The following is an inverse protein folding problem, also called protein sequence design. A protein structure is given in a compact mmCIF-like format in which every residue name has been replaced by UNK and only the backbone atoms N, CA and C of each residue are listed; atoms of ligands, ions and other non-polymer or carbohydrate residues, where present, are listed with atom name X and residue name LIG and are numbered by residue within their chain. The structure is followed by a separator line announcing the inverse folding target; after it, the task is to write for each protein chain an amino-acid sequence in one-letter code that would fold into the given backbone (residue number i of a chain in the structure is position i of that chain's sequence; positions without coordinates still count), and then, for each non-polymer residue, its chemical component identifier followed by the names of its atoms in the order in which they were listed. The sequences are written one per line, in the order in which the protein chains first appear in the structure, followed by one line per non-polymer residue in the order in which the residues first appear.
data_IF_248054178665
#
_entry.id   IF_248054178665
#
_cell.length_a   1.000
_cell.length_b   1.000
_cell.length_c   1.000
_cell.angle_alpha   90.00
_cell.angle_beta   90.00
_cell.angle_gamma   90.00
#
_symmetry.space_group_name_H-M   'P 1'
#
loop_
_entity.id
_entity.type
_entity.pdbx_description
1 polymer ?
#
# COMPACT_ATOMS: atom_id res chain seq x y z
N UNK A 1 -38.02 -2.17 -19.58
CA UNK A 1 -38.07 -2.72 -21.03
C UNK A 1 -37.52 -2.97 -21.58
N UNK A 2 -37.15 -4.02 -22.58
CA UNK A 2 -36.44 -5.02 -23.42
C UNK A 2 -35.00 -4.12 -23.41
N UNK A 3 -35.60 -2.62 -24.44
CA UNK A 3 -34.14 -1.80 -24.53
C UNK A 3 -33.13 -0.96 -23.51
N UNK A 4 -34.42 -0.92 -22.41
CA UNK A 4 -33.32 -0.17 -21.28
C UNK A 4 -32.53 -1.27 -20.13
N UNK A 5 -33.15 -2.64 -20.38
CA UNK A 5 -32.19 -3.68 -20.00
C UNK A 5 -30.73 -4.07 -20.80
N UNK A 6 -31.09 -3.55 -22.34
CA UNK A 6 -29.69 -3.53 -23.32
C UNK A 6 -29.01 -2.39 -23.13
N UNK A 7 -29.81 -1.44 -23.16
CA UNK A 7 -28.80 -0.08 -22.88
C UNK A 7 -28.18 0.06 -21.73
N UNK A 8 -28.63 -0.94 -20.48
CA UNK A 8 -28.16 -0.66 -19.19
C UNK A 8 -26.54 -1.70 -19.14
N UNK A 9 -27.38 -2.78 -20.20
CA UNK A 9 -26.02 -4.05 -20.64
C UNK A 9 -24.91 -3.57 -21.45
N UNK A 10 -25.49 -2.74 -21.90
CA UNK A 10 -24.06 -2.27 -23.11
C UNK A 10 -23.04 -1.08 -22.00
N UNK A 11 -23.94 -0.08 -21.38
CA UNK A 11 -23.22 0.72 -20.87
C UNK A 11 -22.53 0.08 -19.71
N UNK A 12 -22.96 -0.56 -19.24
CA UNK A 12 -22.01 -1.76 -18.21
C UNK A 12 -21.04 -2.34 -19.25
N UNK A 13 -20.83 -2.94 -20.29
CA UNK A 13 -19.52 -3.40 -21.12
C UNK A 13 -18.80 -2.21 -21.46
N UNK A 14 -19.14 -1.15 -21.51
CA UNK A 14 -18.73 0.00 -22.37
C UNK A 14 -17.72 0.47 -21.10
N UNK A 15 -17.85 0.53 -19.53
CA UNK A 15 -17.19 0.66 -18.60
C UNK A 15 -16.14 -0.41 -18.35
N UNK A 16 -16.49 -1.67 -18.80
CA UNK A 16 -15.44 -2.81 -18.11
C UNK A 16 -14.48 -2.41 -19.29
N UNK A 17 -14.77 -2.46 -20.28
CA UNK A 17 -13.81 -2.59 -21.60
C UNK A 17 -12.75 -1.30 -21.60
N UNK A 18 -13.39 -0.26 -20.83
CA UNK A 18 -12.67 1.05 -20.57
C UNK A 18 -11.73 0.70 -19.49
N UNK A 19 -11.48 0.64 -18.22
CA UNK A 19 -11.31 0.19 -17.11
C UNK A 19 -9.63 -0.82 -17.36
N UNK A 20 -10.30 -2.20 -18.24
CA UNK A 20 -9.42 -2.86 -19.07
C UNK A 20 -8.06 -2.39 -19.88
N UNK A 21 -8.71 -1.51 -20.55
CA UNK A 21 -8.46 -0.66 -21.56
C UNK A 21 -6.99 0.13 -21.07
N UNK A 22 -7.72 1.02 -19.70
CA UNK A 22 -6.39 2.20 -19.13
C UNK A 22 -5.35 1.29 -18.65
N UNK A 23 -6.00 0.02 -17.77
CA UNK A 23 -4.80 -0.84 -16.87
C UNK A 23 -3.92 -1.23 -17.78
N UNK A 24 -4.08 -2.02 -19.12
CA UNK A 24 -3.44 -2.33 -20.28
C UNK A 24 -2.61 -0.97 -20.74
N UNK A 25 -2.95 0.01 -21.08
CA UNK A 25 -1.88 1.09 -21.28
C UNK A 25 -1.27 1.49 -20.18
N UNK A 26 -1.63 1.64 -18.96
CA UNK A 26 -0.34 1.57 -17.85
C UNK A 26 0.41 0.72 -17.66
N UNK A 27 0.16 -0.43 -17.84
CA UNK A 27 0.73 -1.79 -17.62
C UNK A 27 1.81 -1.32 -19.03
N UNK A 28 1.58 -1.24 -20.26
CA UNK A 28 2.48 -0.71 -21.01
C UNK A 28 3.24 0.46 -21.42
N UNK A 29 3.20 1.53 -20.25
CA UNK A 29 3.85 2.32 -20.41
C UNK A 29 3.53 3.46 -21.77
N UNK A 30 2.32 3.27 -21.75
CA UNK A 30 1.58 4.33 -22.86
C UNK A 30 0.66 5.40 -22.58
N UNK A 31 1.61 6.36 -21.64
CA UNK A 31 1.43 7.60 -21.13
C UNK A 31 0.15 8.47 -21.50
N UNK A 32 0.13 9.17 -22.51
CA UNK A 32 0.27 9.67 -23.62
C UNK A 32 -1.48 9.31 -24.28
N UNK A 33 -1.65 8.22 -24.36
CA UNK A 33 -2.79 7.67 -25.15
C UNK A 33 -3.58 6.95 -23.89
N UNK A 34 -2.83 6.97 -22.87
CA UNK A 34 -3.60 6.71 -21.36
C UNK A 34 -4.28 7.80 -21.21
N UNK A 35 -3.39 8.95 -21.30
CA UNK A 35 -4.54 10.50 -20.45
C UNK A 35 -4.97 10.76 -21.53
N UNK A 36 -5.20 10.78 -22.93
CA UNK A 36 -5.99 11.05 -23.79
C UNK A 36 -7.41 9.80 -23.52
N UNK A 37 -7.64 8.84 -23.44
CA UNK A 37 -8.85 7.95 -23.07
C UNK A 37 -9.09 8.22 -21.96
N UNK A 38 -8.42 8.94 -20.74
CA UNK A 38 -9.07 8.78 -19.54
C UNK A 38 -10.30 10.55 -19.45
N UNK A 39 -9.15 11.32 -19.67
CA UNK A 39 -9.90 12.41 -19.98
C UNK A 39 -11.42 12.22 -20.86
N UNK A 40 -11.61 11.05 -22.00
CA UNK A 40 -12.85 10.66 -22.53
C UNK A 40 -13.32 9.95 -21.55
N UNK A 41 -13.11 9.27 -20.80
CA UNK A 41 -13.45 8.48 -20.15
C UNK A 41 -14.34 9.26 -18.71
N UNK A 42 -13.61 10.24 -18.31
CA UNK A 42 -14.56 10.96 -17.22
C UNK A 42 -15.21 12.12 -17.72
N UNK A 43 -15.32 12.35 -18.97
CA UNK A 43 -16.41 12.99 -19.42
C UNK A 43 -17.78 11.96 -19.74
N UNK A 44 -17.46 11.12 -20.18
CA UNK A 44 -18.22 10.06 -20.33
C UNK A 44 -18.77 9.24 -18.98
N UNK A 45 -18.36 8.88 -18.18
CA UNK A 45 -18.33 8.19 -16.78
C UNK A 45 -17.82 9.12 -15.41
N UNK A 46 -18.16 10.29 -15.04
CA UNK A 46 -17.37 10.77 -14.13
C UNK A 46 -18.04 10.23 -12.64
N UNK A 47 -19.35 9.63 -12.50
CA UNK A 47 -19.26 9.02 -11.32
C UNK A 47 -19.51 7.27 -11.67
N UNK A 48 -18.51 6.77 -12.08
CA UNK A 48 -18.43 5.40 -12.03
C UNK A 48 -17.01 5.07 -11.08
N UNK A 49 -17.07 4.22 -9.93
CA UNK A 49 -15.96 3.98 -9.59
C UNK A 49 -14.39 3.50 -9.71
N UNK A 50 -15.21 2.23 -10.85
CA UNK A 50 -13.87 2.14 -11.52
C UNK A 50 -13.04 2.65 -12.49
N UNK A 51 -13.57 3.33 -12.79
CA UNK A 51 -13.38 4.60 -14.55
C UNK A 51 -12.79 5.85 -13.57
N UNK A 52 -13.03 6.54 -12.51
CA UNK A 52 -12.33 7.16 -12.01
C UNK A 52 -11.24 6.74 -11.17
N UNK A 53 -11.24 5.75 -10.38
CA UNK A 53 -10.30 5.14 -9.86
C UNK A 53 -8.65 4.83 -10.61
N UNK A 54 -9.05 4.13 -11.93
CA UNK A 54 -8.11 3.84 -12.58
C UNK A 54 -7.32 4.83 -13.58
N UNK A 55 -8.43 6.08 -13.77
CA UNK A 55 -8.01 7.12 -13.84
C UNK A 55 -6.67 8.02 -12.85
N UNK A 56 -7.20 7.72 -11.70
CA UNK A 56 -6.15 8.28 -10.68
C UNK A 56 -5.04 7.64 -10.85
N UNK A 57 -4.99 6.49 -10.91
CA UNK A 57 -4.17 5.35 -10.60
C UNK A 57 -3.10 5.71 -11.79
N UNK A 58 -3.72 6.30 -13.36
CA UNK A 58 -3.10 6.32 -14.83
C UNK A 58 -2.58 7.81 -14.33
N UNK A 59 -3.14 8.71 -13.66
CA UNK A 59 -2.20 10.08 -14.02
C UNK A 59 -1.63 10.14 -12.75
N UNK A 60 -1.97 9.33 -11.90
CA UNK A 60 -0.43 9.07 -10.53
C UNK A 60 1.02 8.38 -11.04
N UNK A 61 0.65 7.76 -12.34
CA UNK A 61 2.11 7.24 -12.69
C UNK A 61 2.57 8.09 -14.12
N UNK A 62 1.62 8.33 -14.51
CA UNK A 62 2.41 9.32 -15.25
C UNK A 62 3.02 10.73 -14.95
N UNK A 63 2.35 11.54 -14.02
CA UNK A 63 3.17 12.64 -13.24
C UNK A 63 4.38 12.19 -12.47
N UNK A 64 4.25 11.19 -11.68
CA UNK A 64 5.42 10.18 -11.31
C UNK A 64 6.53 10.11 -12.07
N UNK A 65 6.36 9.42 -13.34
CA UNK A 65 7.55 9.38 -14.43
C UNK A 65 7.52 10.68 -14.99
N UNK A 66 6.92 12.16 -15.09
CA UNK A 66 7.04 13.36 -15.90
C UNK A 66 7.73 14.33 -14.40
N UNK A 67 7.50 14.06 -13.55
CA UNK A 67 7.77 15.00 -12.54
C UNK A 67 6.83 15.85 -12.61
N UNK A 68 5.44 15.40 -13.10
CA UNK A 68 4.52 16.62 -13.25
C UNK A 68 3.50 16.49 -12.37
N UNK A 69 3.66 17.95 -11.27
CA UNK A 69 2.99 17.94 -10.01
C UNK A 69 1.37 18.30 -10.48
N UNK A 70 0.83 19.07 -11.95
CA UNK A 70 -0.38 19.14 -12.00
C UNK A 70 -1.23 17.60 -12.28
N UNK A 71 -0.36 17.04 -12.92
CA UNK A 71 -0.79 15.34 -13.13
C UNK A 71 -1.13 14.85 -11.74
N UNK A 72 -0.42 14.67 -11.30
CA UNK A 72 -0.28 14.14 -9.53
C UNK A 72 -1.30 14.68 -8.48
N UNK A 73 -1.68 16.33 -8.29
CA UNK A 73 -2.71 16.56 -8.06
C UNK A 73 -3.71 16.55 -9.15
N UNK A 74 -4.18 15.78 -10.21
CA UNK A 74 -5.23 15.43 -10.79
C UNK A 74 -5.47 14.24 -10.61
N UNK A 75 -4.48 13.37 -10.17
CA UNK A 75 -4.88 12.19 -9.44
C UNK A 75 -5.27 12.14 -7.79
N UNK A 76 -4.67 12.95 -7.09
CA UNK A 76 -5.18 13.08 -5.66
C UNK A 76 -6.30 13.53 -5.87
N UNK A 77 -7.22 14.28 -7.00
CA UNK A 77 -8.48 14.75 -6.90
C UNK A 77 -9.32 13.36 -7.50
N UNK A 78 -9.17 12.86 -8.38
CA UNK A 78 -9.77 11.64 -8.45
C UNK A 78 -9.56 10.44 -7.58
N UNK A 79 -8.59 10.35 -6.99
CA UNK A 79 -8.54 9.41 -5.55
C UNK A 79 -9.40 9.99 -4.58
N UNK A 80 -9.81 10.99 -3.83
CA UNK A 80 -10.76 11.69 -3.39
C UNK A 80 -11.91 11.82 -3.72
N UNK A 81 -12.44 11.82 -5.61
CA UNK A 81 -13.76 11.04 -5.54
C UNK A 81 -13.94 10.10 -5.62
N UNK A 82 -12.95 8.87 -5.80
CA UNK A 82 -13.13 7.64 -5.83
C UNK A 82 -13.66 7.11 -4.65
N UNK A 83 -13.34 7.74 -3.14
CA UNK A 83 -13.59 7.55 -1.72
C UNK A 83 -14.90 7.92 -1.81
N UNK A 84 -15.48 8.61 -2.41
CA UNK A 84 -16.87 9.15 -2.71
C UNK A 84 -17.92 7.93 -3.15
N UNK A 85 -17.27 7.54 -4.42
CA UNK A 85 -18.07 6.66 -4.98
C UNK A 85 -17.48 4.99 -4.35
N UNK A 86 -17.20 4.87 -2.98
CA UNK A 86 -16.30 3.34 -2.49
C UNK A 86 -17.77 2.79 -2.77
N UNK A 87 -18.37 2.88 -2.29
CA UNK A 87 -19.70 2.21 -2.25
C UNK A 87 -20.22 1.05 -3.83
N UNK A 88 -19.64 1.78 -4.97
CA UNK A 88 -19.90 1.15 -5.63
C UNK A 88 -19.11 0.07 -6.15
N UNK A 89 -17.86 -0.06 -5.67
CA UNK A 89 -16.88 -0.57 -5.13
C UNK A 89 -16.96 -2.45 -5.22
N UNK A 90 -16.67 -3.45 -5.79
CA UNK A 90 -16.63 -5.02 -5.57
C UNK A 90 -15.34 -5.48 -5.48
N UNK A 91 -14.30 -4.70 -5.26
CA UNK A 91 -13.14 -5.29 -5.01
C UNK A 91 -12.61 -5.55 -3.37
N UNK A 92 -12.63 -6.56 -3.10
CA UNK A 92 -12.68 -6.07 -1.27
C UNK A 92 -11.07 -5.92 -1.50
N UNK A 93 -9.90 -5.86 -2.49
CA UNK A 93 -8.54 -5.13 -1.94
C UNK A 93 -8.53 -3.57 -1.95
N UNK A 94 -9.66 -3.60 -2.69
CA UNK A 94 -9.54 -1.48 -2.05
C UNK A 94 -10.52 -1.22 -1.48
N UNK A 95 -10.18 -0.23 -0.45
CA UNK A 95 -10.70 0.12 0.89
C UNK A 95 -10.87 1.52 0.91
N UNK A 96 -11.13 1.98 1.95
CA UNK A 96 -11.13 3.51 2.00
C UNK A 96 -9.80 3.84 2.54
N UNK A 97 -8.67 2.82 3.02
CA UNK A 97 -7.64 3.17 3.75
C UNK A 97 -6.76 3.08 2.80
N UNK A 98 -6.97 1.79 2.18
CA UNK A 98 -6.05 1.88 0.43
C UNK A 98 -5.96 2.94 -0.77
N UNK A 99 -6.89 3.59 -0.97
CA UNK A 99 -6.96 4.67 -1.52
C UNK A 99 -6.02 5.90 -0.52
N UNK A 100 -6.88 6.37 0.68
CA UNK A 100 -5.75 7.34 1.33
C UNK A 100 -4.20 7.55 1.73
N UNK A 101 -3.85 5.94 1.40
CA UNK A 101 -2.37 5.67 1.24
C UNK A 101 -1.56 5.21 0.02
N UNK A 102 -2.97 5.63 -1.02
CA UNK A 102 -2.33 5.69 -2.24
C UNK A 102 -2.49 7.11 -2.53
N UNK A 103 -3.08 8.45 -1.25
CA UNK A 103 -3.01 9.98 -2.07
C UNK A 103 -2.08 9.93 -1.17
N UNK A 104 -1.21 9.47 -0.06
CA UNK A 104 -0.30 9.67 1.08
C UNK A 104 1.35 9.57 -0.27
N UNK A 105 0.80 8.40 -1.13
CA UNK A 105 2.42 8.21 -1.85
C UNK A 105 2.19 9.25 -3.04
N UNK A 106 1.11 9.83 -3.52
CA UNK A 106 0.82 10.93 -4.37
C UNK A 106 1.73 12.13 -4.03
N UNK A 107 1.30 12.70 -2.97
CA UNK A 107 2.04 13.49 -1.70
C UNK A 107 3.46 13.38 -1.45
N UNK A 108 3.90 12.24 -1.20
CA UNK A 108 5.08 11.79 -1.13
C UNK A 108 6.05 12.23 -2.27
N UNK A 109 5.52 11.46 -3.46
CA UNK A 109 6.32 12.09 -4.83
C UNK A 109 5.76 13.95 -5.34
N UNK A 110 5.40 14.23 -4.51
CA UNK A 110 4.78 15.87 -4.76
C UNK A 110 6.04 16.79 -3.93
N UNK A 111 6.97 15.64 -3.21
CA UNK A 111 7.24 16.66 -2.12
C UNK A 111 6.51 17.28 -0.89
N UNK A 112 5.48 16.99 -0.72
CA UNK A 112 4.64 17.30 0.35
C UNK A 112 4.44 16.48 1.37
N UNK A 113 5.38 16.33 2.18
CA UNK A 113 5.96 15.06 3.21
C UNK A 113 5.01 15.74 4.86
N UNK A 114 4.05 16.96 4.62
CA UNK A 114 3.85 17.01 5.59
C UNK A 114 2.10 16.48 5.42
N UNK A 115 1.54 17.02 4.67
CA UNK A 115 0.56 15.97 4.57
C UNK A 115 0.39 14.79 4.22
N UNK A 116 1.29 14.05 3.75
CA UNK A 116 1.47 12.55 3.50
C UNK A 116 1.59 12.23 5.38
N UNK A 117 2.13 13.04 5.81
CA UNK A 117 2.40 12.29 7.42
C UNK A 117 0.95 12.29 8.20
N UNK A 118 0.26 13.47 7.97
CA UNK A 118 -0.88 14.02 8.19
C UNK A 118 -1.75 12.49 8.12
N UNK A 119 -1.93 12.20 6.70
CA UNK A 119 -2.61 10.95 6.02
C UNK A 119 -2.15 9.39 6.84
N UNK A 120 -0.68 9.36 6.86
CA UNK A 120 -0.16 8.14 7.49
C UNK A 120 -0.59 8.06 8.96
N UNK A 121 -0.68 8.79 9.60
CA UNK A 121 -1.28 9.45 11.21
C UNK A 121 -2.69 8.65 11.53
N UNK A 122 -3.44 9.36 10.72
CA UNK A 122 -5.01 9.35 10.80
C UNK A 122 -5.37 7.59 10.41
N UNK A 123 -4.49 7.44 9.51
CA UNK A 123 -4.73 5.62 9.10
C UNK A 123 -3.94 4.86 9.75
N UNK A 124 -2.94 5.16 10.39
CA UNK A 124 -2.23 4.02 11.60
C UNK A 124 -2.99 3.21 12.22
N UNK A 125 -4.25 2.69 12.29
CA UNK A 125 -4.69 1.75 12.90
C UNK A 125 -3.61 0.38 13.70
N UNK A 126 -3.35 0.31 14.63
CA UNK A 126 -2.99 -0.87 15.52
C UNK A 126 -1.44 -0.83 15.18
N UNK A 127 -1.15 0.24 14.42
CA UNK A 127 0.66 1.15 14.22
C UNK A 127 0.55 0.27 13.26
N UNK A 128 0.24 -0.09 11.87
CA UNK A 128 0.55 -0.58 10.76
C UNK A 128 0.76 -0.05 9.49
N UNK A 129 1.43 1.17 10.15
CA UNK A 129 2.35 2.30 9.65
C UNK A 129 3.08 2.84 9.69
N UNK A 130 3.59 2.61 10.71
CA UNK A 130 5.22 3.10 11.95
C UNK A 130 5.91 3.03 11.34
N UNK A 131 6.02 2.13 10.10
CA UNK A 131 7.76 1.95 9.44
C UNK A 131 7.51 3.01 8.35
N UNK A 132 6.44 3.40 8.06
CA UNK A 132 5.96 4.46 7.17
C UNK A 132 6.51 5.77 7.53
N UNK A 133 5.22 5.73 8.83
CA UNK A 133 5.94 7.22 9.57
C UNK A 133 7.10 7.93 10.29
N UNK A 134 8.03 6.42 10.25
CA UNK A 134 9.12 6.34 10.95
C UNK A 134 10.04 6.82 10.06
N UNK A 135 9.81 5.85 9.02
CA UNK A 135 10.72 6.45 8.00
C UNK A 135 10.93 7.87 7.38
N UNK A 136 9.40 8.51 7.09
CA UNK A 136 9.22 9.53 6.69
C UNK A 136 9.98 10.84 7.80
N UNK A 137 9.82 10.66 8.90
CA UNK A 137 9.75 11.52 10.22
C UNK A 137 11.80 11.79 10.64
N UNK A 138 12.11 10.25 9.86
CA UNK A 138 13.48 10.08 10.54
C UNK A 138 14.67 10.75 8.86
N UNK A 139 13.90 11.06 7.65
CA UNK A 139 13.94 11.61 6.26
C UNK A 139 14.05 12.88 6.80
N UNK A 140 13.64 13.52 7.54
CA UNK A 140 13.17 15.56 8.09
C UNK A 140 14.31 15.47 9.50
N UNK A 141 15.68 15.86 8.85
CA UNK A 141 16.33 16.22 9.63
C UNK A 141 15.94 16.75 11.36
N UNK A 142 15.27 17.92 11.56
CA UNK A 142 14.84 18.76 12.50
C UNK A 142 13.54 17.46 13.45
N UNK A 143 13.21 16.72 12.49
CA UNK A 143 12.27 15.24 13.47
C UNK A 143 12.61 14.48 13.78
N UNK A 144 13.63 13.67 13.57
CA UNK A 144 14.24 12.78 13.61
C UNK A 144 14.02 11.49 14.23
N UNK A 145 14.27 12.14 16.04
CA UNK A 145 13.89 11.79 16.87
C UNK A 145 12.55 11.37 17.28
N UNK A 146 11.00 11.86 16.21
CA UNK A 146 9.69 11.64 16.75
C UNK A 146 9.73 10.37 15.99
N UNK A 147 10.76 10.27 14.73
CA UNK A 147 10.60 8.65 14.27
C UNK A 147 10.79 7.67 15.12
N UNK A 148 11.90 7.54 16.19
CA UNK A 148 12.29 6.63 16.96
C UNK A 148 11.15 5.58 17.60
N UNK A 149 10.33 6.32 18.07
CA UNK A 149 8.98 5.38 18.64
C UNK A 149 8.78 4.90 17.72
N UNK A 150 7.96 4.99 16.38
CA UNK A 150 7.41 4.01 15.45
C UNK A 150 8.51 3.49 15.24
N UNK A 151 9.85 3.64 14.60
CA UNK A 151 10.73 2.81 14.00
C UNK A 151 11.05 1.82 14.97
N UNK A 152 10.92 2.13 16.47
CA UNK A 152 11.22 1.20 17.99
C UNK A 152 10.05 0.02 17.69
N UNK A 153 8.67 0.26 17.15
CA UNK A 153 7.44 -0.18 17.56
C UNK A 153 7.13 -1.40 15.92
N UNK A 154 7.60 -0.96 14.74
CA UNK A 154 7.91 -1.30 13.73
C UNK A 154 8.68 -2.53 13.73
N UNK A 155 10.02 -2.48 13.92
CA UNK A 155 11.10 -3.40 14.23
C UNK A 155 10.81 -4.38 15.02
N UNK A 156 10.03 -4.37 16.29
CA UNK A 156 9.39 -5.02 17.19
C UNK A 156 8.38 -6.03 16.60
N UNK A 157 7.74 -5.00 15.74
CA UNK A 157 6.37 -5.86 14.96
C UNK A 157 6.88 -6.91 14.14
N UNK A 158 8.12 -6.69 13.39
CA UNK A 158 8.61 -7.22 12.31
C UNK A 158 9.42 -8.31 12.77
N UNK A 159 9.88 -8.39 13.89
CA UNK A 159 10.70 -9.49 14.67
C UNK A 159 9.99 -10.40 15.09
N UNK A 160 8.68 -10.13 15.64
CA UNK A 160 7.90 -11.12 16.45
C UNK A 160 6.69 -11.70 15.28
N UNK A 161 6.65 -10.97 14.70
CA UNK A 161 5.82 -11.82 13.22
C UNK A 161 7.00 -12.18 12.39
N UNK A 162 7.99 -12.71 12.38
CA UNK A 162 9.09 -13.54 11.79
C UNK A 162 9.23 -14.52 12.65
N UNK A 163 9.42 -14.36 14.10
CA UNK A 163 9.63 -15.35 15.05
C UNK A 163 8.26 -16.24 14.97
N UNK A 164 6.81 -16.24 14.73
CA UNK A 164 5.87 -16.62 14.90
C UNK A 164 5.54 -17.49 13.59
N UNK A 165 5.91 -16.37 12.55
CA UNK A 165 6.00 -17.76 11.39
C UNK A 165 7.69 -18.67 11.16
N UNK A 166 8.31 -18.89 11.85
CA UNK A 166 9.49 -19.49 11.73
C UNK A 166 8.84 -21.10 12.82
N UNK A 167 8.39 -20.22 13.49
CA UNK A 167 7.39 -21.31 14.35
C UNK A 167 6.27 -22.21 13.92
N UNK A 168 5.44 -21.36 12.96
CA UNK A 168 4.44 -22.32 12.25
C UNK A 168 5.02 -22.85 11.13
N UNK A 169 6.19 -22.28 10.43
CA UNK A 169 7.19 -23.52 9.45
C UNK A 169 8.02 -24.83 10.09
N UNK A 170 8.25 -24.71 11.67
CA UNK A 170 8.75 -25.34 12.34
C UNK A 170 7.84 -26.78 12.70
N UNK A 171 6.69 -26.23 12.83
CA UNK A 171 5.55 -27.04 13.33
C UNK A 171 4.57 -28.04 11.87
N UNK A 172 5.11 -27.54 10.38
CA UNK A 172 4.17 -28.06 9.51
C UNK A 172 5.21 -28.97 9.02
N UNK A 173 6.70 -28.55 8.92
CA UNK A 173 7.76 -29.79 8.77
C UNK A 173 7.76 -30.72 9.90
N UNK A 174 7.75 -30.40 11.02
CA UNK A 174 7.32 -31.55 12.16
C UNK A 174 6.13 -32.62 11.84
N UNK A 175 5.10 -32.23 11.46
CA UNK A 175 3.96 -32.81 10.64
C UNK A 175 4.13 -33.20 9.85
N UNK A 176 5.57 -32.91 9.13
CA UNK A 176 5.04 -33.64 7.42
C UNK A 176 6.58 -34.78 7.93
N UNK A 177 7.13 -35.05 9.45
CA UNK A 177 7.98 -35.63 9.40
C UNK A 177 9.39 -35.06 8.56
N UNK A 178 9.32 -34.28 8.46
CA UNK A 178 10.91 -33.71 8.08
C UNK A 178 11.60 -32.72 9.07
N UNK A 179 12.40 -33.41 10.13
CA UNK A 179 13.16 -33.00 11.07
C UNK A 179 13.97 -32.40 11.01
N UNK A 180 14.54 -32.48 9.43
CA UNK A 180 15.76 -31.79 9.16
C UNK A 180 15.16 -30.03 8.91
N UNK A 181 14.34 -29.97 7.89
CA UNK A 181 13.90 -28.27 8.00
C UNK A 181 13.00 -28.09 9.05
N UNK A 182 12.74 -28.65 9.74
CA UNK A 182 12.21 -28.31 11.12
C UNK A 182 13.14 -27.41 11.89
N UNK A 183 14.69 -28.65 12.10
CA UNK A 183 16.07 -28.00 12.95
C UNK A 183 16.67 -26.52 12.10
N UNK A 184 16.26 -26.81 10.94
CA UNK A 184 17.25 -25.57 9.84
C UNK A 184 16.66 -24.34 10.14
N UNK A 185 15.15 -24.59 10.37
CA UNK A 185 14.09 -23.02 10.63
C UNK A 185 14.35 -22.77 11.96
N UNK A 186 14.51 -23.59 12.89
CA UNK A 186 14.44 -23.33 14.05
C UNK A 186 15.79 -22.66 14.48
N UNK A 187 17.30 -23.23 14.04
CA UNK A 187 18.24 -22.61 14.43
C UNK A 187 18.50 -21.25 13.43
N UNK A 188 17.89 -20.87 12.04
CA UNK A 188 17.96 -20.00 11.74
C UNK A 188 17.16 -18.94 12.59
N UNK A 189 16.40 -18.72 12.70
CA UNK A 189 15.67 -17.55 13.92
C UNK A 189 16.68 -17.74 15.64
N UNK A 190 16.77 -18.86 15.95
CA UNK A 190 18.11 -18.38 16.89
C UNK A 190 19.07 -17.82 16.45
N UNK A 191 19.50 -17.68 15.30
CA UNK A 191 21.08 -16.94 14.65
C UNK A 191 20.72 -15.73 14.43
N UNK A 192 18.90 -15.68 13.64
CA UNK A 192 18.54 -13.92 13.90
C UNK A 192 18.55 -13.57 15.09
N UNK A 193 17.59 -13.99 15.99
CA UNK A 193 17.82 -13.68 17.45
C UNK A 193 19.30 -13.50 18.00
N UNK A 194 20.12 -14.08 17.94
CA UNK A 194 21.45 -13.84 18.51
C UNK A 194 22.46 -12.87 17.72
N UNK A 195 21.85 -12.24 16.49
CA UNK A 195 22.50 -11.24 15.93
C UNK A 195 21.81 -10.25 16.15
N UNK A 196 20.95 -9.79 16.66
CA UNK A 196 20.13 -8.54 17.16
C UNK A 196 20.45 -8.12 18.30
N UNK A 197 20.93 -9.40 19.35
CA UNK A 197 21.74 -8.66 20.62
C UNK A 197 22.91 -8.56 20.64
N UNK A 198 23.63 -8.31 19.66
CA UNK A 198 25.26 -7.69 19.83
C UNK A 198 25.05 -6.38 19.48
N UNK A 199 23.54 -5.32 19.75
CA UNK A 199 23.93 -4.01 19.49
C UNK A 199 23.86 -3.56 20.88
N UNK A 200 24.12 -2.87 21.64
CA UNK A 200 24.11 -2.22 22.63
C UNK A 200 22.83 -1.29 22.83
N UNK A 201 22.09 -1.05 21.84
CA UNK A 201 20.70 0.03 21.56
C UNK A 201 19.82 0.07 21.33
N UNK A 202 19.08 -1.49 21.64
CA UNK A 202 18.05 -1.94 21.53
C UNK A 202 17.29 -2.93 22.70
N UNK A 203 17.39 -2.23 23.70
CA UNK A 203 17.07 -2.85 24.62
C UNK A 203 15.59 -3.58 24.77
N UNK A 204 14.35 -3.07 23.77
CA UNK A 204 13.17 -3.79 23.62
C UNK A 204 13.24 -5.18 23.37
N UNK A 205 14.40 -5.73 22.38
CA UNK A 205 14.91 -6.62 21.39
C UNK A 205 15.12 -7.81 22.55
N UNK A 206 16.32 -7.08 23.71
CA UNK A 206 16.37 -7.84 24.71
C UNK A 206 15.54 -9.01 25.09
N UNK A 207 14.21 -8.12 25.38
CA UNK A 207 12.82 -7.94 26.61
C UNK A 207 11.82 -9.46 25.27
N UNK A 208 12.12 -9.10 24.13
CA UNK A 208 11.59 -10.06 23.53
C UNK A 208 12.60 -11.54 23.18
N UNK A 209 13.63 -11.31 23.14
CA UNK A 209 14.67 -12.66 23.10
C UNK A 209 14.60 -13.50 24.84
N UNK A 210 13.94 -12.28 25.29
CA UNK A 210 14.07 -13.38 26.90
C UNK A 210 12.71 -14.10 27.07
N UNK A 211 11.78 -13.59 26.11
CA UNK A 211 10.03 -14.29 26.09
C UNK A 211 10.36 -15.13 25.72
N UNK A 212 11.22 -15.38 24.52
CA UNK A 212 11.26 -16.76 23.55
C UNK A 212 11.99 -18.23 23.68
N UNK A 213 12.60 -18.19 25.07
CA UNK A 213 12.83 -19.58 25.99
C UNK A 213 12.30 -19.89 27.00
#
# INVERSE_FOLDING_TARGET
SVDALLGYRLRANDRKSIVERMKRLRREDKYDEGIAEAEKALQKFPNTFGVVYECAKLFEMAGLKRQDKKMQSRSLNLLSHAIRLLSQNSDPEISEMSLRLDMANVLLDMEDWERALALFKENNACGLLDDQIGCLLAGVKERREEGVPYLSMALLRAVMSLVRVCDGFANVFEARGDLHSAIDIIQWKHSMLTGLRKGDSVSELDKISAASH
#
